data_IF_854219923770
#
_entry.id   IF_854219923770
#
_cell.length_a   1.000
_cell.length_b   1.000
_cell.length_c   1.000
_cell.angle_alpha   90.00
_cell.angle_beta   90.00
_cell.angle_gamma   90.00
#
_symmetry.space_group_name_H-M   'P 1'
#
loop_
_entity.id
_entity.type
_entity.pdbx_description
1 polymer ?
#
# COMPACT_ATOMS: atom_id res chain seq x y z
N UNK A 1 -4.17 18.35 -26.22
CA UNK A 1 -4.06 17.97 -24.78
C UNK A 1 -5.10 17.03 -24.25
N UNK A 2 -5.40 15.56 -24.31
CA UNK A 2 -6.56 14.94 -24.08
C UNK A 2 -7.15 15.31 -22.09
N UNK A 3 -7.39 16.30 -21.61
CA UNK A 3 -7.99 16.17 -20.55
C UNK A 3 -9.45 15.09 -20.59
N UNK A 4 -8.72 13.74 -20.20
CA UNK A 4 -9.47 12.82 -20.03
C UNK A 4 -9.77 12.98 -18.24
N UNK A 5 -11.38 13.32 -17.86
CA UNK A 5 -11.31 13.64 -16.51
C UNK A 5 -11.05 11.99 -15.66
N UNK A 6 -10.23 12.19 -14.81
CA UNK A 6 -9.92 11.09 -14.05
C UNK A 6 -10.81 10.27 -13.81
N UNK A 7 -10.64 9.28 -14.33
CA UNK A 7 -11.43 8.13 -14.10
C UNK A 7 -11.63 7.53 -12.69
N UNK A 8 -13.08 7.99 -11.89
CA UNK A 8 -12.75 7.90 -10.46
C UNK A 8 -12.15 6.58 -9.83
N UNK A 9 -11.82 5.39 -10.77
CA UNK A 9 -10.89 4.26 -10.68
C UNK A 9 -9.20 4.42 -10.47
N UNK A 10 -8.86 5.42 -11.18
CA UNK A 10 -7.89 5.54 -11.27
C UNK A 10 -6.97 7.00 -10.61
N UNK A 11 -8.23 7.47 -9.75
CA UNK A 11 -8.19 8.43 -8.52
C UNK A 11 -7.96 7.65 -7.41
N UNK A 12 -8.86 6.27 -7.04
CA UNK A 12 -9.06 5.48 -6.00
C UNK A 12 -7.38 4.57 -5.71
N UNK A 13 -7.17 4.27 -7.34
CA UNK A 13 -6.01 3.49 -7.50
C UNK A 13 -4.68 4.32 -6.37
N UNK A 14 -4.61 5.19 -7.33
CA UNK A 14 -3.63 5.95 -6.64
C UNK A 14 -4.01 6.90 -4.74
N UNK A 15 -5.16 7.01 -4.56
CA UNK A 15 -5.12 7.03 -3.51
C UNK A 15 -4.91 6.10 -2.64
N UNK A 16 -5.29 4.54 -2.97
CA UNK A 16 -4.97 3.20 -2.21
C UNK A 16 -3.35 3.41 -2.39
N UNK A 17 -2.90 3.80 -3.24
CA UNK A 17 -1.15 3.42 -3.24
C UNK A 17 -0.81 4.22 -2.26
N UNK A 18 -0.67 5.65 -2.18
CA UNK A 18 -0.77 6.65 -1.17
C UNK A 18 -0.96 6.18 0.07
N UNK A 19 -2.44 5.81 0.37
CA UNK A 19 -2.35 5.01 1.85
C UNK A 19 -1.47 4.08 2.04
N UNK A 20 -1.17 2.95 1.07
CA UNK A 20 -0.02 1.83 0.93
C UNK A 20 1.16 2.67 1.61
N UNK A 21 1.57 3.63 1.26
CA UNK A 21 2.96 4.34 1.36
C UNK A 21 3.03 5.16 2.67
N UNK A 22 2.07 5.39 3.13
CA UNK A 22 1.76 6.19 4.37
C UNK A 22 2.00 5.22 5.38
N UNK A 23 1.00 3.70 5.07
CA UNK A 23 1.44 2.81 6.38
C UNK A 23 2.41 2.05 6.67
N UNK A 24 3.32 2.05 5.24
CA UNK A 24 4.68 2.08 5.07
C UNK A 24 5.19 2.50 5.94
N UNK A 25 5.19 4.03 5.84
CA UNK A 25 6.16 4.87 6.25
C UNK A 25 5.87 5.09 7.96
N UNK A 26 4.65 4.46 8.53
CA UNK A 26 4.11 4.63 9.74
C UNK A 26 4.76 3.18 10.39
N UNK A 27 4.93 2.85 9.87
CA UNK A 27 6.03 1.25 10.31
C UNK A 27 7.57 1.56 10.58
N UNK A 28 7.75 1.15 11.96
CA UNK A 28 8.90 1.40 12.63
C UNK A 28 10.09 0.78 11.78
N UNK A 29 11.50 1.02 11.66
CA UNK A 29 12.43 0.58 10.89
C UNK A 29 12.33 -1.55 10.95
N UNK A 30 12.29 -1.24 12.28
CA UNK A 30 12.43 -2.67 12.42
C UNK A 30 10.87 -3.56 11.99
N UNK A 31 9.78 -3.47 12.13
CA UNK A 31 9.26 -3.65 11.10
C UNK A 31 9.08 -3.75 9.25
N UNK A 32 10.04 -2.83 9.42
CA UNK A 32 10.19 -3.05 7.50
C UNK A 32 11.13 -3.85 7.42
N UNK A 33 11.98 -3.82 8.34
CA UNK A 33 13.11 -4.76 8.12
C UNK A 33 12.63 -6.21 8.19
N UNK A 34 11.61 -6.25 9.07
CA UNK A 34 10.95 -7.92 8.80
C UNK A 34 9.96 -8.21 7.77
N UNK A 35 9.40 -7.05 7.02
CA UNK A 35 9.03 -7.31 6.45
C UNK A 35 9.86 -7.49 5.09
N UNK A 36 10.85 -6.56 4.80
CA UNK A 36 11.89 -6.98 3.62
C UNK A 36 12.25 -8.21 3.61
N UNK A 37 12.67 -8.81 4.98
CA UNK A 37 13.63 -10.01 5.20
C UNK A 37 12.74 -10.85 4.77
N UNK A 38 11.45 -10.59 5.34
CA UNK A 38 10.23 -12.04 4.43
C UNK A 38 10.06 -11.88 2.88
N UNK A 39 9.89 -10.65 2.60
CA UNK A 39 9.44 -10.68 1.25
C UNK A 39 9.95 -10.27 0.22
N UNK A 40 11.73 -9.90 0.46
CA UNK A 40 12.94 -9.52 -0.26
C UNK A 40 12.41 -8.26 -1.00
N UNK A 41 11.89 -7.82 -1.38
CA UNK A 41 11.95 -6.54 -2.16
C UNK A 41 10.65 -5.60 -1.24
N UNK A 42 10.73 -4.39 -1.76
CA UNK A 42 10.15 -3.07 -1.00
C UNK A 42 8.24 -3.53 -1.66
N UNK A 43 8.86 -3.86 -2.88
CA UNK A 43 7.56 -4.00 -3.38
C UNK A 43 6.58 -5.55 -3.19
N UNK A 44 7.25 -6.32 -3.28
CA UNK A 44 6.62 -7.40 -2.22
C UNK A 44 5.98 -7.32 -0.92
N UNK A 45 6.81 -6.34 0.10
CA UNK A 45 6.82 -6.20 1.15
C UNK A 45 5.58 -5.44 1.48
N UNK A 46 5.56 -4.29 0.51
CA UNK A 46 4.34 -3.28 0.24
C UNK A 46 2.64 -4.15 -0.36
N UNK A 47 2.99 -4.82 -1.04
CA UNK A 47 1.68 -5.29 -1.69
C UNK A 47 1.37 -6.59 -0.40
N UNK A 48 2.35 -7.32 -0.06
CA UNK A 48 1.93 -8.13 1.33
C UNK A 48 1.13 -7.10 2.36
N UNK A 49 1.43 -6.19 2.72
CA UNK A 49 1.05 -5.69 4.09
C UNK A 49 -0.52 -5.35 3.33
N UNK A 50 -0.49 -4.78 2.09
CA UNK A 50 -1.73 -4.10 1.62
C UNK A 50 -2.81 -5.45 1.04
N UNK A 51 -2.28 -6.38 0.64
CA UNK A 51 -3.34 -7.33 0.44
C UNK A 51 -3.82 -7.94 1.77
N UNK A 52 -2.31 -7.66 3.27
CA UNK A 52 -2.44 -8.10 4.33
C UNK A 52 -3.52 -6.90 5.09
N UNK A 53 -3.81 -5.82 4.63
CA UNK A 53 -5.06 -4.36 5.10
C UNK A 53 -6.40 -5.25 4.35
N UNK A 54 -6.36 -5.50 2.88
CA UNK A 54 -7.49 -5.77 2.56
C UNK A 54 -8.03 -7.03 3.13
N UNK A 55 -7.07 -8.05 3.62
CA UNK A 55 -8.11 -9.45 3.62
C UNK A 55 -7.93 -8.86 5.19
N UNK A 56 -7.03 -7.90 6.05
CA UNK A 56 -7.55 -8.01 7.67
C UNK A 56 -9.28 -7.26 7.47
N UNK A 57 -10.33 -7.90 8.03
CA UNK A 57 -11.75 -7.08 8.37
C UNK A 57 -11.06 -5.80 9.26
N UNK A 58 -11.53 -4.96 8.48
CA UNK A 58 -11.39 -3.35 9.01
C UNK A 58 -12.44 -3.42 10.28
N UNK A 59 -11.56 -3.47 11.34
CA UNK A 59 -11.96 -3.85 12.97
C UNK A 59 -13.18 -2.74 13.35
N UNK A 60 -14.60 -3.43 13.20
CA UNK A 60 -14.92 -2.95 13.72
C UNK A 60 -15.51 -2.41 15.39
#
# INVERSE_FOLDING_TARGET
MTDTPPDSRDTAVLDTALQMVDVWNRLSADKQAVLLKRFGTQENALAALVTTQLLAPARA
#
